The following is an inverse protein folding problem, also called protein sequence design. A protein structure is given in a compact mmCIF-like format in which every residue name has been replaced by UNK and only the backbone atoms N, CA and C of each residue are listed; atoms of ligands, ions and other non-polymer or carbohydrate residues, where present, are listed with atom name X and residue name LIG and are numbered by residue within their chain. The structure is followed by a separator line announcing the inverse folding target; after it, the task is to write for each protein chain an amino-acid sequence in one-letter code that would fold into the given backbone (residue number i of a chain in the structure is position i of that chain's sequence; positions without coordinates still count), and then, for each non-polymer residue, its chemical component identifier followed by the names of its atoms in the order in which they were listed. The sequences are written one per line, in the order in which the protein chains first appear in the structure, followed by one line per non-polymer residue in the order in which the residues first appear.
data_IF_563463423464
#
_entry.id   IF_563463423464
#
_cell.length_a   1.000
_cell.length_b   1.000
_cell.length_c   1.000
_cell.angle_alpha   90.00
_cell.angle_beta   90.00
_cell.angle_gamma   90.00
#
_symmetry.space_group_name_H-M   'P 1'
#
loop_
_entity.id
_entity.type
_entity.pdbx_description
1 polymer ?
#
# COMPACT_ATOMS: atom_id res chain seq x y z
N UNK A 1 -1.25 42.62 -39.32
CA UNK A 1 -1.75 41.07 -38.43
C UNK A 1 -1.82 39.91 -38.43
N UNK A 2 -0.28 39.59 -39.08
CA UNK A 2 0.23 37.94 -39.52
C UNK A 2 1.45 37.85 -38.79
N UNK A 3 1.72 38.63 -37.71
CA UNK A 3 3.15 38.45 -36.87
C UNK A 3 2.23 38.17 -35.16
N UNK A 4 1.37 38.09 -34.50
CA UNK A 4 0.87 38.14 -33.74
C UNK A 4 0.31 36.03 -33.90
N UNK A 5 -0.05 35.44 -34.73
CA UNK A 5 -0.35 34.35 -34.80
C UNK A 5 0.58 33.47 -34.57
N UNK A 6 1.76 33.69 -35.21
CA UNK A 6 2.96 32.83 -34.98
C UNK A 6 3.56 32.51 -33.69
N UNK A 7 3.84 33.55 -32.07
CA UNK A 7 3.87 33.17 -30.96
C UNK A 7 3.08 32.53 -30.61
N UNK A 8 1.88 32.59 -30.52
CA UNK A 8 0.81 31.89 -30.07
C UNK A 8 0.72 30.34 -30.37
N UNK A 9 0.96 29.83 -31.98
CA UNK A 9 1.47 28.77 -32.10
C UNK A 9 2.41 28.27 -31.45
N UNK A 10 3.56 28.83 -31.24
CA UNK A 10 5.03 28.12 -30.51
C UNK A 10 4.67 28.43 -28.96
N UNK A 11 3.96 29.18 -28.63
CA UNK A 11 3.75 28.84 -27.22
C UNK A 11 2.51 27.23 -26.98
N UNK A 12 1.91 27.11 -28.20
CA UNK A 12 0.67 26.06 -27.80
C UNK A 12 1.45 24.54 -27.84
N UNK A 13 2.69 24.91 -28.50
CA UNK A 13 3.48 23.47 -29.00
C UNK A 13 4.75 23.74 -27.49
N UNK A 14 5.02 24.67 -27.31
CA UNK A 14 5.96 24.41 -25.81
C UNK A 14 5.04 23.88 -24.64
N UNK A 15 3.78 24.62 -24.98
CA UNK A 15 2.35 24.25 -23.53
C UNK A 15 2.42 22.78 -23.47
N UNK A 16 2.30 22.12 -24.99
CA UNK A 16 1.90 20.53 -25.09
C UNK A 16 3.19 19.45 -24.83
N UNK A 17 4.51 20.12 -25.15
CA UNK A 17 5.68 19.22 -24.88
C UNK A 17 5.47 19.15 -22.93
N UNK A 18 5.41 20.01 -22.48
CA UNK A 18 5.37 20.01 -20.77
C UNK A 18 4.26 19.08 -20.69
N UNK A 19 3.26 18.60 -21.01
CA UNK A 19 2.06 17.85 -20.54
C UNK A 19 2.33 16.58 -20.99
N UNK A 20 3.63 15.98 -21.50
CA UNK A 20 3.87 14.69 -21.36
C UNK A 20 4.69 13.97 -20.53
N UNK A 21 5.47 14.52 -19.67
CA UNK A 21 6.03 13.88 -18.33
C UNK A 21 5.63 13.62 -17.06
N UNK A 22 3.98 12.81 -17.40
CA UNK A 22 3.42 12.07 -16.60
C UNK A 22 3.95 10.76 -16.39
N UNK A 23 3.86 10.84 -14.63
CA UNK A 23 5.08 9.42 -14.41
C UNK A 23 4.15 8.56 -14.07
N UNK A 24 4.48 7.22 -15.07
CA UNK A 24 3.59 6.15 -14.95
C UNK A 24 3.83 4.95 -14.03
N UNK A 25 2.72 4.50 -13.34
CA UNK A 25 2.82 3.84 -12.09
C UNK A 25 2.53 2.85 -12.64
N UNK A 26 3.14 1.26 -12.45
CA UNK A 26 3.12 0.23 -12.40
C UNK A 26 3.07 -0.30 -11.16
N UNK A 27 2.04 -1.78 -11.12
CA UNK A 27 1.81 -2.33 -9.99
C UNK A 27 2.30 -4.01 -10.69
N UNK A 28 2.94 -4.61 -9.57
CA UNK A 28 2.82 -5.89 -9.68
C UNK A 28 2.80 -6.98 -8.41
N UNK A 29 2.50 -7.87 -8.26
CA UNK A 29 1.53 -8.91 -7.48
C UNK A 29 2.57 -10.03 -7.63
N UNK A 30 3.58 -10.73 -7.22
CA UNK A 30 3.94 -12.05 -7.29
C UNK A 30 4.44 -12.81 -6.11
N UNK A 31 5.64 -12.86 -5.68
CA UNK A 31 6.52 -13.82 -4.36
C UNK A 31 8.08 -13.48 -4.42
N UNK A 32 8.66 -13.59 -3.60
CA UNK A 32 9.82 -13.98 -3.12
C UNK A 32 9.94 -15.34 -2.58
N UNK A 33 10.95 -15.59 -3.94
CA UNK A 33 11.73 -17.26 -3.28
C UNK A 33 12.32 -17.01 -2.51
N UNK A 34 12.87 -17.56 -1.05
CA UNK A 34 13.91 -18.03 -0.75
C UNK A 34 14.69 -19.10 -1.15
N UNK A 35 16.35 -19.22 -0.80
CA UNK A 35 16.27 -20.18 -0.98
C UNK A 35 15.92 -22.09 -0.45
N UNK A 36 15.63 -21.48 0.24
CA UNK A 36 14.73 -22.67 0.95
C UNK A 36 12.99 -23.08 0.78
N UNK A 37 13.26 -22.29 -0.14
CA UNK A 37 11.59 -22.16 -1.10
C UNK A 37 10.57 -22.16 -0.23
N UNK A 38 10.31 -21.25 0.87
CA UNK A 38 9.59 -19.92 1.51
C UNK A 38 9.23 -18.92 0.47
N UNK A 39 8.25 -19.10 0.27
CA UNK A 39 7.51 -18.03 -0.40
C UNK A 39 6.91 -17.01 0.24
N UNK A 40 7.25 -15.85 0.27
CA UNK A 40 6.45 -14.63 1.07
C UNK A 40 5.84 -13.88 -0.61
N UNK A 41 4.59 -12.96 -0.10
CA UNK A 41 3.81 -12.99 -0.93
C UNK A 41 4.20 -11.59 -0.93
N UNK A 42 4.77 -10.69 -2.43
CA UNK A 42 5.18 -9.75 -2.71
C UNK A 42 4.55 -8.78 -3.85
N UNK A 43 3.88 -7.21 -3.04
CA UNK A 43 3.14 -6.64 -4.09
C UNK A 43 4.33 -5.26 -4.56
N UNK A 44 4.64 -5.00 -5.24
CA UNK A 44 5.53 -4.00 -6.18
C UNK A 44 4.79 -2.92 -6.68
N UNK A 45 4.83 -1.60 -6.05
CA UNK A 45 4.38 -0.45 -7.07
C UNK A 45 5.76 0.74 -7.39
N UNK A 46 5.56 0.63 -8.69
CA UNK A 46 7.12 1.23 -9.28
C UNK A 46 6.24 2.67 -10.15
N UNK A 47 7.24 3.54 -10.02
CA UNK A 47 6.53 5.04 -10.61
C UNK A 47 8.11 5.22 -11.46
N UNK A 48 7.38 5.47 -12.87
CA UNK A 48 8.84 5.89 -13.44
C UNK A 48 8.96 7.33 -13.98
N UNK A 49 10.23 7.90 -13.86
CA UNK A 49 10.54 9.16 -14.28
C UNK A 49 12.00 9.33 -14.92
N UNK A 50 11.95 8.89 -16.55
CA UNK A 50 12.91 9.10 -16.91
C UNK A 50 13.63 7.44 -16.72
N UNK A 51 14.88 7.76 -16.14
CA UNK A 51 15.71 6.23 -15.88
C UNK A 51 14.97 6.11 -14.05
N UNK A 52 14.48 7.04 -13.75
CA UNK A 52 14.53 7.21 -11.56
C UNK A 52 13.42 6.52 -11.99
N UNK A 53 13.55 5.31 -10.58
CA UNK A 53 12.44 4.33 -10.27
C UNK A 53 12.13 4.70 -9.12
N UNK A 54 11.02 5.10 -8.54
CA UNK A 54 10.50 5.15 -6.74
C UNK A 54 9.36 4.19 -6.68
N UNK A 55 8.84 3.98 -5.16
CA UNK A 55 7.60 3.55 -5.16
C UNK A 55 7.88 2.94 -3.61
N UNK A 56 7.08 1.54 -3.52
CA UNK A 56 6.82 0.85 -2.22
C UNK A 56 6.60 -1.15 -3.09
N UNK A 57 6.91 -1.54 -1.99
CA UNK A 57 7.00 -2.95 -1.75
C UNK A 57 6.08 -3.13 -0.62
N UNK A 58 5.36 -4.34 -0.84
CA UNK A 58 5.05 -4.70 0.56
C UNK A 58 5.19 -6.18 0.98
N UNK A 59 5.38 -6.59 1.96
CA UNK A 59 5.80 -7.97 1.98
C UNK A 59 4.74 -8.55 2.52
N UNK A 60 5.08 -9.87 3.02
CA UNK A 60 4.00 -10.81 3.47
C UNK A 60 2.23 -9.94 3.90
N UNK A 61 2.07 -10.24 1.95
CA UNK A 61 1.05 -9.22 1.73
C UNK A 61 -0.34 -9.93 2.55
N UNK A 62 -1.32 -9.09 3.55
CA UNK A 62 -2.44 -9.25 4.10
C UNK A 62 -1.95 -10.36 5.59
N UNK A 63 -0.37 -10.77 5.68
CA UNK A 63 -0.17 -11.48 6.88
C UNK A 63 -0.21 -10.95 8.09
N UNK A 64 1.06 -11.97 9.28
CA UNK A 64 0.78 -11.04 10.36
C UNK A 64 2.24 -10.00 10.18
N UNK A 65 3.11 -10.23 9.56
CA UNK A 65 4.12 -9.48 9.39
C UNK A 65 4.44 -8.59 8.35
N UNK A 66 3.42 -8.14 7.80
CA UNK A 66 2.97 -7.24 6.54
C UNK A 66 3.49 -5.63 6.71
N UNK A 67 4.33 -5.39 5.91
CA UNK A 67 5.63 -4.71 5.71
C UNK A 67 5.60 -4.01 4.84
N UNK A 68 5.66 -2.73 4.30
CA UNK A 68 4.94 -1.68 3.07
C UNK A 68 6.54 -0.65 3.84
N UNK A 69 7.74 -0.96 2.26
CA UNK A 69 8.74 -0.29 2.62
C UNK A 69 8.98 0.28 1.03
N UNK A 70 9.57 1.68 1.35
CA UNK A 70 10.02 2.56 0.45
C UNK A 70 11.19 2.11 -0.72
N UNK A 71 10.73 2.32 -1.72
CA UNK A 71 11.96 1.87 -2.89
C UNK A 71 12.32 2.88 -3.29
N UNK A 72 14.00 2.97 -3.83
CA UNK A 72 14.35 3.66 -4.76
C UNK A 72 15.44 3.05 -6.07
N UNK A 73 15.97 3.48 -6.78
CA UNK A 73 16.11 2.60 -8.19
C UNK A 73 16.35 3.26 -9.30
N UNK A 74 16.73 2.33 -10.54
CA UNK A 74 17.00 3.01 -12.20
C UNK A 74 16.60 1.83 -13.24
N UNK A 75 15.77 2.27 -14.16
CA UNK A 75 15.72 1.39 -15.04
C UNK A 75 16.39 1.91 -16.46
N UNK A 76 17.78 0.86 -16.16
CA UNK A 76 17.96 1.53 -17.61
C UNK A 76 17.86 0.54 -18.78
N UNK A 77 17.17 1.36 -20.21
CA UNK A 77 16.46 0.95 -21.16
C UNK A 77 17.55 0.16 -22.00
N UNK A 78 18.39 0.35 -22.23
CA UNK A 78 19.48 0.04 -23.41
C UNK A 78 20.26 -1.31 -23.19
N UNK A 79 19.72 -1.77 -21.64
CA UNK A 79 20.54 -3.19 -20.94
C UNK A 79 19.00 -4.04 -20.67
N UNK A 80 17.72 -3.58 -20.91
CA UNK A 80 16.65 -3.72 -19.96
C UNK A 80 16.57 -3.87 -18.53
N UNK A 81 17.63 -3.42 -17.82
CA UNK A 81 17.64 -3.76 -16.28
C UNK A 81 17.22 -3.38 -15.41
N UNK A 82 16.13 -3.44 -14.49
CA UNK A 82 15.66 -2.67 -13.38
C UNK A 82 16.98 -3.02 -12.19
N UNK A 83 16.98 -1.79 -11.66
CA UNK A 83 17.92 -2.07 -10.51
C UNK A 83 17.14 -1.00 -9.17
N UNK A 84 16.67 -1.93 -7.92
CA UNK A 84 15.71 -0.94 -6.86
C UNK A 84 16.43 -1.79 -5.76
N UNK A 85 16.32 -1.51 -4.77
CA UNK A 85 16.21 -1.29 -3.32
C UNK A 85 15.30 -0.37 -2.28
N UNK A 86 14.88 -1.52 -1.43
CA UNK A 86 14.39 -0.77 -0.31
C UNK A 86 15.28 0.38 0.76
N UNK A 87 14.80 1.07 1.32
CA UNK A 87 15.53 1.61 1.91
C UNK A 87 15.09 2.36 3.21
N UNK A 88 13.63 2.13 3.69
CA UNK A 88 12.84 2.32 4.68
C UNK A 88 11.85 1.48 5.12
N UNK A 89 11.22 1.97 6.17
CA UNK A 89 9.39 1.21 6.25
C UNK A 89 8.64 2.50 6.52
N UNK A 90 7.55 2.28 5.77
CA UNK A 90 6.06 2.98 5.52
C UNK A 90 5.27 3.03 7.13
N UNK A 91 5.04 1.65 6.93
CA UNK A 91 4.60 0.84 8.15
C UNK A 91 4.70 -0.56 8.24
N UNK A 92 4.64 -1.34 9.00
CA UNK A 92 5.01 -2.83 9.54
C UNK A 92 4.15 -3.32 10.65
N UNK A 93 3.33 -4.40 10.49
CA UNK A 93 2.67 -5.04 11.35
C UNK A 93 3.83 -6.33 12.27
N UNK A 94 4.82 -6.47 11.92
CA UNK A 94 5.94 -7.05 12.86
C UNK A 94 6.20 -6.37 13.80
N UNK A 95 6.68 -6.93 15.21
CA UNK A 95 7.32 -6.19 16.21
C UNK A 95 8.62 -5.65 15.73
N UNK A 96 8.64 -3.91 16.74
CA UNK A 96 9.78 -3.33 16.09
C UNK A 96 10.65 -3.16 17.49
N UNK A 97 11.41 -4.20 17.59
CA UNK A 97 12.37 -3.82 18.67
C UNK A 97 13.73 -3.43 18.61
N UNK A 98 14.33 -3.41 17.55
CA UNK A 98 16.17 -3.00 17.41
C UNK A 98 15.93 -2.60 15.67
N UNK A 99 14.50 -2.78 14.60
CA UNK A 99 14.54 -2.01 13.62
C UNK A 99 15.35 -3.15 12.85
N UNK A 100 16.00 -3.98 12.78
CA UNK A 100 16.35 -4.57 11.97
C UNK A 100 16.36 -5.51 10.77
N UNK A 101 15.34 -4.84 9.95
CA UNK A 101 14.81 -4.71 8.74
C UNK A 101 15.70 -5.35 7.50
N UNK A 102 15.51 -6.57 6.96
CA UNK A 102 15.88 -6.79 5.92
C UNK A 102 15.68 -6.87 4.19
N UNK A 103 15.96 -5.65 3.87
CA UNK A 103 15.70 -4.56 2.74
C UNK A 103 16.14 -5.45 1.55
N UNK A 104 15.42 -5.25 0.29
CA UNK A 104 15.25 -6.46 -0.75
C UNK A 104 16.18 -5.28 -1.34
N UNK A 105 17.32 -6.05 -1.98
CA UNK A 105 18.06 -5.36 -3.11
C UNK A 105 17.85 -5.95 -4.63
N UNK A 106 17.30 -5.70 -5.34
CA UNK A 106 16.74 -6.66 -6.60
C UNK A 106 17.76 -5.72 -7.91
N UNK A 107 17.87 -6.91 -8.53
CA UNK A 107 18.72 -6.42 -10.17
C UNK A 107 18.35 -7.56 -10.62
N UNK A 108 17.70 -7.75 -12.25
CA UNK A 108 16.73 -8.10 -12.83
C UNK A 108 16.32 -7.69 -14.78
N UNK A 109 16.38 -8.60 -15.13
CA UNK A 109 16.17 -8.35 -16.95
C UNK A 109 14.69 -7.97 -16.37
N UNK A 110 14.30 -6.69 -17.24
CA UNK A 110 12.79 -6.87 -17.59
C UNK A 110 13.18 -5.92 -18.97
N UNK A 111 12.37 -6.88 -19.41
CA UNK A 111 12.15 -6.66 -21.54
C UNK A 111 11.51 -5.08 -21.55
N UNK A 112 10.82 -4.48 -20.93
CA UNK A 112 10.03 -3.61 -20.94
C UNK A 112 9.40 -2.69 -19.69
N UNK A 113 9.71 -2.23 -18.91
CA UNK A 113 8.64 -1.69 -17.80
C UNK A 113 7.52 -1.06 -18.25
N UNK A 114 7.19 -0.44 -19.50
CA UNK A 114 5.90 0.09 -19.88
C UNK A 114 5.04 -0.50 -20.13
N UNK A 115 5.60 -1.68 -21.14
CA UNK A 115 4.81 -2.75 -21.95
C UNK A 115 4.58 -4.07 -20.72
N UNK A 116 5.53 -4.01 -19.47
CA UNK A 116 6.23 -5.27 -19.04
C UNK A 116 5.13 -6.11 -18.36
N UNK A 117 4.82 -7.36 -17.97
CA UNK A 117 3.91 -8.32 -17.57
C UNK A 117 4.59 -9.28 -16.45
N UNK A 118 6.02 -9.62 -16.60
CA UNK A 118 6.38 -10.15 -15.64
C UNK A 118 8.31 -9.55 -15.46
N UNK A 119 8.42 -9.41 -13.45
CA UNK A 119 9.38 -9.18 -13.22
C UNK A 119 10.02 -10.05 -12.68
N UNK A 120 11.34 -10.58 -13.01
CA UNK A 120 11.68 -11.89 -12.91
C UNK A 120 13.17 -11.66 -12.41
N UNK A 121 14.27 -12.23 -11.00
CA UNK A 121 15.48 -11.80 -10.99
C UNK A 121 15.90 -11.53 -9.66
N UNK A 122 17.10 -12.38 -9.69
CA UNK A 122 17.97 -12.28 -8.33
C UNK A 122 17.65 -11.28 -7.29
N UNK A 123 17.63 -11.10 -5.75
CA UNK A 123 17.64 -10.40 -4.97
C UNK A 123 18.24 -10.33 -3.73
N UNK A 124 18.91 -9.66 -2.93
CA UNK A 124 19.86 -9.73 -1.78
C UNK A 124 19.31 -8.72 -1.17
N UNK A 125 19.05 -9.71 0.72
CA UNK A 125 18.21 -9.03 1.32
C UNK A 125 19.51 -8.51 1.85
N UNK A 126 19.25 -7.20 2.79
CA UNK A 126 20.37 -6.29 3.31
C UNK A 126 19.94 -5.58 4.37
N UNK A 127 20.27 -5.81 6.01
CA UNK A 127 20.17 -4.45 6.84
C UNK A 127 20.65 -3.09 6.57
N UNK A 128 20.15 -2.16 7.91
CA UNK A 128 21.01 -0.68 7.32
C UNK A 128 22.14 -0.64 7.02
N UNK A 129 23.18 -1.60 7.68
CA UNK A 129 24.52 -1.39 7.96
C UNK A 129 24.86 -2.12 6.83
N UNK A 130 24.06 -2.63 5.40
CA UNK A 130 24.43 -3.17 4.41
C UNK A 130 24.99 -4.74 4.55
N UNK A 131 25.11 -5.45 5.92
CA UNK A 131 25.36 -6.87 5.66
C UNK A 131 24.04 -7.42 5.00
N UNK A 132 24.48 -8.50 4.48
CA UNK A 132 23.34 -9.24 4.15
C UNK A 132 22.82 -10.36 4.71
N UNK A 133 21.50 -10.10 4.89
CA UNK A 133 20.79 -10.78 5.84
C UNK A 133 19.98 -12.48 5.36
N UNK A 134 19.79 -12.11 3.76
CA UNK A 134 19.02 -13.21 2.98
C UNK A 134 19.16 -13.08 1.35
N UNK A 135 18.72 -14.21 0.72
CA UNK A 135 19.24 -14.03 -0.88
C UNK A 135 18.09 -15.08 -1.42
N UNK A 136 17.64 -14.85 -2.51
CA UNK A 136 16.33 -14.98 -3.23
C UNK A 136 16.21 -14.58 -4.66
N UNK A 137 14.78 -15.06 -4.91
CA UNK A 137 14.30 -14.71 -6.37
C UNK A 137 13.23 -14.21 -6.26
N UNK A 138 13.01 -12.92 -6.66
CA UNK A 138 11.69 -11.97 -7.24
C UNK A 138 10.84 -12.67 -8.30
N UNK A 139 9.63 -12.92 -8.58
CA UNK A 139 8.94 -13.47 -9.49
C UNK A 139 7.80 -12.84 -8.70
N UNK A 140 7.27 -11.51 -9.77
CA UNK A 140 6.34 -10.58 -9.88
C UNK A 140 5.53 -10.24 -11.52
N UNK A 141 4.37 -9.86 -11.27
CA UNK A 141 3.55 -10.07 -12.67
C UNK A 141 2.64 -8.83 -12.70
N UNK A 142 2.33 -8.20 -13.33
CA UNK A 142 1.22 -7.32 -13.60
C UNK A 142 -0.11 -7.44 -13.20
N UNK A 143 -0.27 -6.48 -11.73
CA UNK A 143 -1.71 -6.66 -11.70
C UNK A 143 -2.95 -6.30 -12.66
N UNK A 144 -2.72 -5.40 -13.59
CA UNK A 144 -3.97 -5.46 -14.44
C UNK A 144 -3.92 -6.45 -15.20
N UNK A 145 -2.74 -7.65 -15.66
CA UNK A 145 -2.94 -8.68 -16.25
C UNK A 145 -3.72 -9.80 -15.55
N UNK A 146 -3.40 -9.76 -14.20
CA UNK A 146 -4.09 -10.81 -13.36
C UNK A 146 -5.27 -10.46 -12.63
N UNK A 147 -5.85 -8.98 -12.87
CA UNK A 147 -7.40 -8.93 -13.01
C UNK A 147 -8.16 -9.10 -14.00
N UNK A 148 -7.93 -8.99 -15.63
CA UNK A 148 -8.27 -9.18 -16.75
C UNK A 148 -8.22 -10.71 -16.44
N UNK A 149 -7.19 -11.61 -16.05
CA UNK A 149 -7.27 -12.91 -15.90
C UNK A 149 -8.63 -13.65 -15.04
N UNK A 150 -8.47 -12.95 -13.89
CA UNK A 150 -9.17 -13.17 -13.03
C UNK A 150 -10.85 -12.96 -13.30
N UNK A 151 -11.05 -11.96 -14.33
CA UNK A 151 -12.13 -11.23 -14.80
C UNK A 151 -12.91 -12.12 -16.12
N UNK A 152 -11.89 -12.90 -16.66
CA UNK A 152 -12.37 -14.10 -17.91
C UNK A 152 -12.74 -15.25 -16.98
N UNK A 153 -12.22 -15.51 -16.14
CA UNK A 153 -12.35 -16.50 -15.07
C UNK A 153 -13.76 -16.41 -14.54
N UNK A 154 -13.85 -15.49 -13.67
CA UNK A 154 -15.02 -15.31 -13.11
C UNK A 154 -16.19 -15.22 -14.27
N UNK A 155 -16.20 -14.88 -15.13
CA UNK A 155 -17.55 -14.96 -15.96
C UNK A 155 -17.34 -16.37 -16.43
N UNK A 156 -16.91 -17.39 -16.68
CA UNK A 156 -17.32 -18.31 -17.08
C UNK A 156 -17.56 -19.19 -15.83
N UNK A 157 -17.02 -18.95 -14.17
CA UNK A 157 -17.21 -19.57 -13.69
C UNK A 157 -19.26 -18.79 -13.28
N UNK A 158 -18.93 -17.62 -13.45
CA UNK A 158 -20.72 -17.34 -13.22
C UNK A 158 -21.63 -17.69 -14.59
N UNK A 159 -20.99 -18.59 -15.23
CA UNK A 159 -22.01 -19.20 -16.64
C UNK A 159 -22.11 -20.76 -16.54
N UNK A 160 -21.09 -20.86 -15.89
CA UNK A 160 -21.31 -22.53 -15.32
C UNK A 160 -22.74 -23.03 -14.04
N UNK A 161 -23.82 -23.66 -14.91
CA UNK A 161 -24.79 -24.03 -14.64
C UNK A 161 -24.50 -25.20 -13.23
N UNK A 162 -23.51 -25.66 -12.87
CA UNK A 162 -23.00 -26.73 -12.08
C UNK A 162 -22.50 -26.31 -10.65
N UNK A 163 -21.96 -24.54 -10.55
CA UNK A 163 -21.47 -23.86 -9.38
C UNK A 163 -22.63 -23.49 -8.87
N UNK A 164 -23.15 -23.70 -7.35
CA UNK A 164 -23.75 -23.17 -6.39
C UNK A 164 -23.78 -21.42 -6.64
N UNK A 165 -24.97 -20.80 -6.24
CA UNK A 165 -24.67 -19.75 -6.34
C UNK A 165 -24.50 -18.85 -4.92
N UNK A 166 -24.33 -19.51 -3.88
CA UNK A 166 -23.46 -19.36 -2.73
C UNK A 166 -21.85 -19.35 -2.71
N UNK A 167 -21.51 -20.44 -3.68
CA UNK A 167 -20.25 -20.59 -3.98
C UNK A 167 -19.46 -19.50 -4.97
N UNK A 168 -20.73 -18.60 -5.88
CA UNK A 168 -19.80 -17.54 -6.96
C UNK A 168 -19.34 -16.69 -6.18
N UNK A 169 -20.52 -16.40 -5.27
CA UNK A 169 -20.28 -15.17 -4.86
C UNK A 169 -19.06 -14.40 -3.58
N UNK A 170 -18.68 -15.87 -2.98
CA UNK A 170 -17.24 -16.44 -2.11
C UNK A 170 -16.28 -15.93 -3.33
N UNK A 171 -16.33 -16.30 -4.40
CA UNK A 171 -15.28 -16.89 -5.56
C UNK A 171 -14.43 -15.74 -6.33
N UNK A 172 -15.50 -14.31 -5.66
CA UNK A 172 -14.46 -13.32 -6.77
C UNK A 172 -13.14 -13.10 -6.50
N UNK A 173 -12.36 -13.31 -7.86
CA UNK A 173 -10.57 -13.29 -7.48
C UNK A 173 -10.52 -11.70 -7.85
N UNK A 174 -11.61 -11.24 -8.38
CA UNK A 174 -11.32 -9.32 -8.67
C UNK A 174 -11.63 -8.85 -7.20
N UNK A 175 -12.30 -9.21 -6.45
CA UNK A 175 -12.42 -8.54 -5.11
C UNK A 175 -11.34 -8.59 -3.66
N UNK A 176 -10.74 -9.86 -4.12
CA UNK A 176 -9.55 -10.11 -3.62
C UNK A 176 -8.30 -9.47 -3.45
N UNK A 177 -7.99 -9.24 -4.62
CA UNK A 177 -7.25 -8.45 -5.39
C UNK A 177 -7.12 -7.33 -4.94
N UNK A 178 -8.46 -6.78 -4.51
CA UNK A 178 -8.70 -5.35 -4.23
C UNK A 178 -8.48 -4.86 -2.90
N UNK A 179 -9.46 -5.77 -2.40
CA UNK A 179 -8.86 -5.79 -0.45
C UNK A 179 -7.55 -6.30 -0.32
N UNK A 180 -6.58 -6.96 -0.98
CA UNK A 180 -5.38 -6.86 -0.56
C UNK A 180 -4.38 -5.69 -1.42
N UNK A 181 -5.04 -4.55 -1.69
CA UNK A 181 -4.31 -3.48 -2.13
C UNK A 181 -4.54 -2.50 -0.76
N UNK A 182 -5.77 -3.15 -0.08
CA UNK A 182 -5.63 -2.33 1.59
C UNK A 182 -5.44 -3.11 2.39
N UNK A 183 -4.65 -1.86 3.66
CA UNK A 183 -3.84 -2.39 4.54
C UNK A 183 -5.07 -2.49 5.32
N UNK A 184 -5.22 -4.09 6.23
CA UNK A 184 -6.94 -4.12 6.64
C UNK A 184 -6.04 -3.99 8.07
N UNK A 185 -6.65 -3.50 9.21
CA UNK A 185 -6.57 -3.71 10.73
C UNK A 185 -6.85 -4.58 11.06
N UNK A 186 -7.00 -5.73 11.92
CA UNK A 186 -7.29 -6.98 12.36
C UNK A 186 -7.86 -6.71 13.61
N UNK A 187 -8.37 -7.20 14.41
CA UNK A 187 -8.40 -7.33 16.07
C UNK A 187 -7.27 -7.66 16.48
N UNK A 188 -6.95 -6.85 17.84
CA UNK A 188 -5.12 -6.98 18.77
C UNK A 188 -4.28 -7.42 17.82
N UNK A 189 -3.91 -6.65 16.69
CA UNK A 189 -2.86 -6.11 15.72
C UNK A 189 -2.28 -4.78 16.43
N UNK A 190 -0.86 -4.93 16.09
CA UNK A 190 -0.42 -3.60 16.09
C UNK A 190 0.13 -3.42 14.94
N UNK A 191 -0.09 -2.26 14.24
CA UNK A 191 0.81 -1.62 12.66
C UNK A 191 1.65 -0.62 13.34
N UNK A 192 2.79 -0.80 13.26
CA UNK A 192 3.48 0.43 13.55
C UNK A 192 3.84 1.52 12.20
N UNK A 193 4.01 2.46 12.42
CA UNK A 193 3.75 3.78 11.26
C UNK A 193 5.33 4.57 11.92
N UNK A 194 5.89 4.99 11.01
CA UNK A 194 7.03 5.96 11.28
C UNK A 194 7.11 7.09 10.52
N UNK A 195 7.18 8.31 11.18
CA UNK A 195 6.54 9.89 10.81
C UNK A 195 7.74 11.00 10.87
N UNK A 196 7.69 11.71 10.45
CA UNK A 196 9.46 12.76 10.42
C UNK A 196 8.31 14.03 10.51
N UNK A 197 7.77 13.90 11.57
CA UNK A 197 7.08 15.83 11.85
C UNK A 197 6.51 14.98 13.69
N UNK A 198 6.17 17.01 13.94
CA UNK A 198 5.65 16.93 15.29
C UNK A 198 4.20 16.74 15.52
N UNK A 199 3.25 17.28 14.44
CA UNK A 199 1.82 16.52 13.92
C UNK A 199 1.42 15.54 13.07
N UNK A 200 0.54 14.75 13.71
CA UNK A 200 -0.26 14.07 12.78
C UNK A 200 -1.36 14.19 12.72
N UNK A 201 -2.13 13.82 11.12
CA UNK A 201 -3.82 14.48 10.94
C UNK A 201 -4.25 12.43 10.58
N UNK A 202 -5.38 12.50 11.59
CA UNK A 202 -5.81 11.24 11.62
C UNK A 202 -7.01 11.62 10.73
N UNK A 203 -7.63 10.65 9.69
CA UNK A 203 -8.98 11.20 9.28
C UNK A 203 -9.50 9.85 9.24
N UNK A 204 -11.05 9.79 9.43
CA UNK A 204 -11.59 9.05 9.66
C UNK A 204 -13.18 9.36 8.77
N UNK A 205 -13.16 7.97 8.14
CA UNK A 205 -14.42 8.04 7.09
C UNK A 205 -15.08 6.70 6.76
N UNK A 206 -16.06 6.66 6.17
CA UNK A 206 -16.79 5.65 5.68
C UNK A 206 -16.68 5.52 4.13
N UNK A 207 -15.37 4.95 2.89
CA UNK A 207 -15.17 5.19 2.06
C UNK A 207 -16.48 3.70 0.97
N UNK A 208 -17.02 2.95 1.94
CA UNK A 208 -18.21 2.50 1.18
C UNK A 208 -19.82 2.90 1.35
N UNK A 209 -20.59 1.91 2.05
CA UNK A 209 -21.65 2.09 2.34
C UNK A 209 -22.08 2.48 3.99
N UNK A 210 -22.25 3.88 4.48
CA UNK A 210 -23.22 3.74 5.79
C UNK A 210 -24.12 2.74 6.03
N UNK A 211 -23.80 2.51 6.80
CA UNK A 211 -24.31 1.33 7.62
C UNK A 211 -24.54 1.42 8.68
N UNK A 212 -23.91 2.69 9.52
CA UNK A 212 -24.19 3.07 11.04
C UNK A 212 -23.24 2.52 11.89
N UNK A 213 -22.13 2.47 11.11
CA UNK A 213 -20.37 2.13 12.18
C UNK A 213 -20.07 2.86 12.92
N UNK A 214 -19.90 2.54 14.53
CA UNK A 214 -19.68 3.55 15.62
C UNK A 214 -18.21 3.10 16.11
N UNK A 215 -17.20 3.99 16.34
CA UNK A 215 -16.17 3.45 16.35
C UNK A 215 -15.41 4.92 17.88
N UNK A 216 -14.50 4.19 18.53
CA UNK A 216 -13.76 5.18 19.76
C UNK A 216 -12.48 4.99 19.26
N UNK A 217 -11.78 6.38 19.24
CA UNK A 217 -10.45 6.12 19.05
C UNK A 217 -9.62 6.99 20.49
N UNK A 218 -8.95 6.29 20.54
CA UNK A 218 -8.10 6.75 22.23
C UNK A 218 -6.18 6.81 21.62
N UNK A 219 -5.74 7.78 22.15
CA UNK A 219 -4.31 8.52 22.12
C UNK A 219 -3.78 8.36 23.21
N UNK A 220 -2.93 7.30 23.26
CA UNK A 220 -2.19 6.87 24.54
C UNK A 220 -2.67 7.08 26.04
N UNK A 221 -3.72 5.92 25.78
CA UNK A 221 -5.09 5.72 26.51
C UNK A 221 -5.78 7.36 26.81
N UNK A 222 -5.69 8.05 26.43
CA UNK A 222 -6.99 9.45 26.49
C UNK A 222 -7.82 9.24 25.56
N UNK A 223 -9.28 9.50 25.66
CA UNK A 223 -9.94 9.41 24.57
C UNK A 223 -10.18 10.50 23.57
N UNK A 224 -9.82 10.58 22.26
CA UNK A 224 -9.48 11.20 21.27
C UNK A 224 -10.80 11.80 20.85
N UNK A 225 -11.41 10.39 21.19
CA UNK A 225 -13.00 11.23 20.01
C UNK A 225 -13.80 9.54 20.76
N UNK A 226 -15.14 9.35 21.13
CA UNK A 226 -15.88 8.52 21.82
C UNK A 226 -17.47 8.23 21.22
N UNK A 227 -17.76 7.45 20.69
CA UNK A 227 -18.94 6.72 19.84
C UNK A 227 -19.22 7.60 18.89
N UNK A 228 -18.01 7.92 18.33
CA UNK A 228 -18.12 8.54 16.75
C UNK A 228 -18.98 7.46 15.29
N UNK A 229 -20.05 8.51 15.40
CA UNK A 229 -20.94 7.50 14.02
C UNK A 229 -19.91 8.01 12.97
N UNK A 230 -19.27 6.64 12.26
CA UNK A 230 -18.52 6.98 10.94
C UNK A 230 -19.56 7.40 9.86
N UNK A 231 -19.43 8.23 9.09
CA UNK A 231 -19.86 8.52 7.50
C UNK A 231 -18.99 8.85 6.57
N UNK A 232 -19.70 9.29 5.57
CA UNK A 232 -19.14 9.51 4.30
C UNK A 232 -18.52 11.01 4.28
N UNK A 233 -18.60 11.71 5.11
CA UNK A 233 -18.03 13.27 5.64
C UNK A 233 -16.62 13.30 6.25
N UNK A 234 -15.10 13.24 6.14
CA UNK A 234 -14.60 13.57 6.86
C UNK A 234 -14.12 13.69 8.00
N UNK A 235 -13.75 13.41 8.74
CA UNK A 235 -13.74 13.69 10.67
C UNK A 235 -11.84 13.44 10.40
N UNK A 236 -11.00 15.16 10.67
CA UNK A 236 -9.95 15.03 10.84
C UNK A 236 -9.56 15.57 12.26
N UNK A 237 -8.42 14.85 12.44
CA UNK A 237 -8.34 15.46 14.12
C UNK A 237 -6.55 15.40 13.97
N UNK A 238 -6.26 16.32 14.37
CA UNK A 238 -4.62 16.80 14.46
C UNK A 238 -3.94 16.53 16.09
N UNK A 239 -2.80 15.64 15.69
CA UNK A 239 -2.29 15.12 17.22
C UNK A 239 -1.39 15.38 17.24
N UNK A 240 -0.68 16.15 18.05
CA UNK A 240 0.49 16.31 18.44
C UNK A 240 1.49 15.22 19.16
N UNK A 241 2.56 14.84 18.35
CA UNK A 241 3.76 13.53 18.60
C UNK A 241 5.01 14.45 19.47
N UNK A 242 4.59 14.58 20.50
CA UNK A 242 5.30 14.85 22.31
C UNK A 242 6.33 13.74 22.07
N UNK A 243 6.04 12.72 22.49
CA UNK A 243 6.79 11.42 23.01
C UNK A 243 7.55 10.72 21.21
N UNK A 244 8.47 10.13 21.54
CA UNK A 244 9.02 9.04 20.15
C UNK A 244 7.73 8.28 19.58
N UNK A 245 6.95 7.56 20.86
CA UNK A 245 6.11 7.04 20.50
C UNK A 245 4.21 7.33 21.26
N UNK A 246 3.79 7.40 20.16
CA UNK A 246 2.30 7.58 20.69
C UNK A 246 1.32 6.13 20.05
N UNK A 247 0.97 5.85 20.91
CA UNK A 247 -0.37 4.78 20.43
C UNK A 247 -1.45 5.46 20.37
N UNK A 248 -2.32 5.12 18.93
CA UNK A 248 -3.55 4.77 18.69
C UNK A 248 -4.37 3.89 18.76
N UNK A 249 -5.21 3.90 19.34
CA UNK A 249 -6.36 2.66 19.85
C UNK A 249 -7.72 3.05 19.18
N UNK A 250 -8.23 2.21 18.27
CA UNK A 250 -9.47 2.33 17.61
C UNK A 250 -9.95 1.11 18.24
N UNK A 251 -11.76 1.18 18.21
CA UNK A 251 -11.76 0.14 19.22
C UNK A 251 -13.23 0.31 18.28
N UNK A 252 -14.34 -0.81 17.88
CA UNK A 252 -15.52 -1.27 17.03
C UNK A 252 -16.74 -1.28 18.44
N UNK A 253 -17.31 0.00 18.53
CA UNK A 253 -18.92 0.06 19.92
C UNK A 253 -19.74 -0.80 19.30
N UNK A 254 -19.66 -0.81 18.15
CA UNK A 254 -21.03 -2.17 16.90
C UNK A 254 -20.50 -2.33 16.20
N UNK A 255 -21.07 -2.95 15.31
CA UNK A 255 -20.76 -3.79 14.01
C UNK A 255 -21.47 -3.03 12.83
N UNK A 256 -22.19 -2.04 12.81
CA UNK A 256 -22.78 -1.99 11.65
C UNK A 256 -24.16 -2.58 11.43
N UNK A 257 -24.98 -2.22 10.23
CA UNK A 257 -26.43 -3.20 9.67
C UNK A 257 -25.41 -4.37 8.83
N UNK A 258 -23.87 -4.34 8.57
CA UNK A 258 -23.11 -5.09 7.46
C UNK A 258 -21.90 -4.91 8.25
N UNK A 259 -21.91 -6.30 8.61
CA UNK A 259 -20.63 -7.39 10.05
C UNK A 259 -19.72 -7.17 8.77
N UNK A 260 -17.98 -6.60 9.50
CA UNK A 260 -18.45 -6.19 10.44
C UNK A 260 -17.86 -4.86 10.47
N UNK A 261 -17.38 -3.71 11.51
CA UNK A 261 -17.78 -3.02 11.55
C UNK A 261 -16.13 -2.33 10.51
N UNK A 262 -16.38 -0.97 9.79
CA UNK A 262 -15.65 -0.90 8.76
C UNK A 262 -15.72 1.04 8.53
N UNK A 263 -14.64 1.30 9.15
CA UNK A 263 -14.25 2.53 9.08
C UNK A 263 -12.82 2.36 8.29
N UNK A 264 -12.86 3.80 7.36
CA UNK A 264 -11.29 3.91 6.50
C UNK A 264 -10.73 4.80 7.71
N UNK A 265 -9.57 4.67 7.70
CA UNK A 265 -8.51 5.19 8.76
C UNK A 265 -7.40 5.88 7.92
N UNK A 266 -7.43 7.23 7.90
CA UNK A 266 -6.01 7.93 6.85
C UNK A 266 -5.37 8.58 8.19
N UNK A 267 -3.76 8.18 8.17
CA UNK A 267 -2.86 8.33 8.76
C UNK A 267 -2.09 9.83 7.33
N UNK A 268 -1.84 10.97 7.76
CA UNK A 268 -1.03 11.93 6.65
C UNK A 268 -0.52 12.91 7.78
N UNK A 269 0.69 13.24 6.80
CA UNK A 269 1.99 13.96 6.97
C UNK A 269 2.20 14.39 6.20
N UNK A 270 2.08 15.65 5.79
CA UNK A 270 2.92 15.89 4.29
C UNK A 270 2.16 16.17 3.51
N UNK A 271 3.22 15.43 2.47
CA UNK A 271 2.52 14.68 1.31
C UNK A 271 2.71 13.20 1.66
N UNK A 272 3.16 12.52 2.80
CA UNK A 272 2.69 10.93 3.31
C UNK A 272 1.67 10.65 3.48
N UNK A 273 0.82 9.91 3.17
CA UNK A 273 -0.87 8.93 3.45
C UNK A 273 -0.69 8.08 2.96
N UNK A 274 -1.21 7.04 4.13
CA UNK A 274 -1.07 5.90 4.86
C UNK A 274 -3.13 5.64 5.11
N UNK A 275 -3.22 4.73 3.69
CA UNK A 275 -4.99 4.67 4.27
C UNK A 275 -4.83 3.19 4.71
N UNK A 276 -5.71 3.13 5.58
CA UNK A 276 -5.99 1.73 6.29
C UNK A 276 -7.56 1.70 6.28
N UNK A 277 -8.06 0.52 6.51
CA UNK A 277 -9.77 -0.08 6.42
C UNK A 277 -9.80 -0.97 7.93
N UNK A 278 -10.88 -1.07 9.01
CA UNK A 278 -10.71 -1.07 10.13
C UNK A 278 -12.01 -2.65 9.12
N UNK A 279 -11.28 -4.07 10.57
CA UNK A 279 -12.30 -4.88 10.39
C UNK A 279 -12.12 -5.35 11.49
N UNK A 280 -13.52 -5.01 12.49
CA UNK A 280 -13.36 -5.09 13.64
C UNK A 280 -14.97 -5.76 14.26
N UNK A 281 -15.22 -6.72 15.04
CA UNK A 281 -16.20 -7.01 15.92
C UNK A 281 -16.54 -6.09 17.13
N UNK A 282 -17.65 -5.79 17.22
CA UNK A 282 -17.83 -5.03 18.53
C UNK A 282 -17.06 -5.58 20.03
N UNK A 283 -16.50 -4.37 20.14
CA UNK A 283 -15.90 -4.45 21.39
C UNK A 283 -13.94 -5.07 20.90
N UNK A 284 -13.83 -5.18 19.85
CA UNK A 284 -12.36 -5.19 19.37
C UNK A 284 -11.98 -4.35 19.44
N UNK A 285 -10.34 -4.25 18.96
CA UNK A 285 -9.99 -3.17 19.19
C UNK A 285 -8.03 -3.18 18.15
N UNK A 286 -7.84 -2.44 17.59
CA UNK A 286 -6.42 -2.27 16.77
C UNK A 286 -5.85 -1.14 17.69
N UNK A 287 -4.62 -1.61 17.24
CA UNK A 287 -3.47 -0.45 17.72
C UNK A 287 -2.34 0.08 16.54
N UNK A 288 -2.15 1.55 16.34
CA UNK A 288 -1.54 2.20 15.22
C UNK A 288 -0.41 2.02 16.45
N UNK A 289 1.07 2.12 16.17
CA UNK A 289 2.32 2.71 16.52
C UNK A 289 2.62 3.64 16.33
N UNK A 290 2.65 4.82 16.15
CA UNK A 290 3.34 6.27 15.61
C UNK A 290 5.41 6.27 16.75
N UNK A 291 5.54 5.97 15.58
CA UNK A 291 7.31 5.78 16.01
C UNK A 291 7.48 7.55 15.31
N UNK A 292 8.22 7.94 16.16
CA UNK A 292 8.72 9.77 15.44
C UNK A 292 9.73 9.45 15.89
N UNK A 293 10.64 9.79 14.09
CA UNK A 293 11.90 9.66 13.48
C UNK A 293 12.77 11.27 14.23
N UNK A 294 13.42 10.91 14.97
CA UNK A 294 14.45 12.22 15.18
C UNK A 294 15.21 12.44 13.93
N UNK A 295 15.17 13.49 13.60
CA UNK A 295 15.81 14.57 12.84
C UNK A 295 17.61 14.71 13.12
#
# INVERSE_FOLDING_TARGET
MYRFQNNLLTLFILLCAVSLLQAQKHEFLGVLTLKDTVHVAYRLQLELKGEKVSGFSVTDLGGAHETKSYITGNYYSESNTLKFQEYGIEYTKSDVDTYDFCFVHFSGKVSSLPKENIIQGQFVGRYDDGFACLDGELNVKSIAKIYNKAKRIDKKIQKAKVVPDSIKAKTSMTKTIEERRLNMLKANEKTSIFINANNLHLTIFDAGKIDGDVISVYVNNEPLVVKHVVGKKKRIFTIPLKDKVTTLRVVAENEGEIVPNTAKIEISEGSKKIDMLSNLKKGESTQLVIHKLDK
#
